data_IF_297438372877
#
_entry.id   IF_297438372877
#
_cell.length_a   1.000
_cell.length_b   1.000
_cell.length_c   1.000
_cell.angle_alpha   90.00
_cell.angle_beta   90.00
_cell.angle_gamma   90.00
#
_symmetry.space_group_name_H-M   'P 1'
#
loop_
_entity.id
_entity.type
_entity.pdbx_description
1 polymer ?
#
# COMPACT_ATOMS: atom_id res chain seq x y z
N UNK A 1 5.27 39.00 21.20
CA UNK A 1 5.35 37.53 20.06
C UNK A 1 4.67 38.28 19.11
N UNK A 2 4.85 38.70 17.84
CA UNK A 2 3.89 39.17 16.93
C UNK A 2 3.20 38.29 16.44
N UNK A 3 1.78 37.98 16.30
CA UNK A 3 1.14 37.34 15.32
C UNK A 3 1.69 36.68 14.08
N UNK A 4 1.98 36.35 13.30
CA UNK A 4 1.68 36.11 11.87
C UNK A 4 0.99 36.76 11.10
N UNK A 5 1.07 37.38 10.43
CA UNK A 5 -0.29 38.39 9.83
C UNK A 5 -1.02 36.88 9.34
N UNK A 6 -2.43 37.29 9.20
CA UNK A 6 -3.38 36.28 8.04
C UNK A 6 -2.64 35.86 6.77
N UNK A 7 -1.70 36.84 6.41
CA UNK A 7 -1.33 36.24 5.00
C UNK A 7 -0.05 35.23 4.98
N UNK A 8 0.13 35.29 5.64
CA UNK A 8 1.50 34.33 6.38
C UNK A 8 0.95 32.52 6.99
N UNK A 9 -0.64 32.77 7.66
CA UNK A 9 -1.15 31.40 7.57
C UNK A 9 -1.53 30.73 6.41
N UNK A 10 -1.90 31.41 5.20
CA UNK A 10 -2.25 31.30 4.38
C UNK A 10 -1.05 30.36 3.36
N UNK A 11 -0.06 31.53 3.50
CA UNK A 11 1.56 30.64 2.88
C UNK A 11 1.85 29.01 3.61
N UNK A 12 1.70 29.12 4.77
CA UNK A 12 1.78 27.94 5.35
C UNK A 12 1.17 26.93 4.96
N UNK A 13 -0.52 26.91 4.75
CA UNK A 13 -1.33 25.60 4.17
C UNK A 13 -1.07 25.39 3.11
N UNK A 14 -0.79 26.44 2.24
CA UNK A 14 -0.46 26.31 0.99
C UNK A 14 0.83 25.20 0.81
N UNK A 15 1.66 25.61 1.55
CA UNK A 15 3.51 24.97 1.59
C UNK A 15 3.22 23.95 2.00
N UNK A 16 2.15 23.45 2.57
CA UNK A 16 1.83 22.09 3.44
C UNK A 16 1.33 21.29 2.19
N UNK A 17 -0.01 21.69 1.55
CA UNK A 17 -0.11 21.21 -0.17
C UNK A 17 1.11 21.26 -1.29
N UNK A 18 1.78 21.89 -1.33
CA UNK A 18 2.57 21.89 -2.12
C UNK A 18 3.36 20.61 -1.43
N UNK A 19 4.00 20.49 -0.65
CA UNK A 19 5.03 19.31 -0.44
C UNK A 19 4.18 18.19 0.17
N UNK A 20 3.02 17.56 0.06
CA UNK A 20 2.21 16.73 0.13
C UNK A 20 2.57 16.09 -1.32
N UNK A 21 1.82 17.11 -1.64
CA UNK A 21 1.71 16.78 -3.43
C UNK A 21 3.02 16.12 -3.74
N UNK A 22 3.88 16.97 -3.63
CA UNK A 22 5.54 16.12 -4.15
C UNK A 22 6.09 15.26 -3.67
N UNK A 23 5.50 14.98 -2.40
CA UNK A 23 6.05 13.44 -1.74
C UNK A 23 4.86 12.72 -2.32
N UNK A 24 3.68 12.73 -2.47
CA UNK A 24 3.16 11.57 -3.43
C UNK A 24 3.33 10.78 -4.42
N UNK A 25 3.88 12.43 -5.57
CA UNK A 25 4.44 12.19 -6.38
C UNK A 25 5.45 11.26 -6.42
N UNK A 26 6.71 11.73 -5.65
CA UNK A 26 7.67 10.67 -5.83
C UNK A 26 7.46 9.85 -4.75
N UNK A 27 6.39 9.07 -4.46
CA UNK A 27 6.06 7.91 -3.81
C UNK A 27 5.86 6.98 -5.07
N UNK A 28 4.77 7.41 -5.77
CA UNK A 28 4.06 6.83 -7.53
C UNK A 28 5.61 6.29 -8.37
N UNK A 29 6.63 7.80 -7.70
CA UNK A 29 8.01 6.86 -8.76
C UNK A 29 8.57 6.02 -8.46
N UNK A 30 9.10 6.37 -6.64
CA UNK A 30 9.57 5.13 -6.02
C UNK A 30 8.66 3.56 -6.13
N UNK A 31 7.56 3.28 -5.89
CA UNK A 31 6.92 2.69 -5.51
C UNK A 31 6.61 1.73 -7.10
N UNK A 32 6.92 2.70 -8.30
CA UNK A 32 7.04 2.24 -9.77
C UNK A 32 8.04 1.49 -9.97
N UNK A 33 9.43 2.25 -9.41
CA UNK A 33 10.64 1.52 -9.19
C UNK A 33 10.67 0.06 -8.56
N UNK A 34 10.44 0.43 -7.73
CA UNK A 34 10.34 -1.10 -6.93
C UNK A 34 9.41 -2.05 -7.26
N UNK A 35 8.29 -1.35 -8.06
CA UNK A 35 7.34 -2.48 -8.62
C UNK A 35 8.33 -3.29 -10.14
N UNK A 36 9.14 -2.59 -10.90
CA UNK A 36 9.88 -2.96 -12.01
C UNK A 36 11.24 -3.81 -11.69
N UNK A 37 11.88 -3.52 -10.13
CA UNK A 37 12.78 -4.67 -9.64
C UNK A 37 12.39 -5.78 -8.98
N UNK A 38 11.14 -5.70 -8.58
CA UNK A 38 10.55 -6.79 -8.26
C UNK A 38 10.11 -8.29 -9.76
N UNK A 39 9.89 -6.99 -10.86
CA UNK A 39 9.45 -7.67 -11.73
C UNK A 39 10.67 -8.92 -12.65
N UNK A 40 12.21 -7.73 -12.48
CA UNK A 40 13.10 -8.42 -12.86
C UNK A 40 13.89 -9.21 -12.18
N UNK A 41 13.47 -9.80 -10.79
CA UNK A 41 13.75 -10.49 -9.68
C UNK A 41 15.05 -11.24 -9.47
N UNK A 42 15.72 -11.95 -10.26
CA UNK A 42 17.14 -12.00 -9.76
C UNK A 42 18.42 -11.24 -10.51
N UNK A 43 18.17 -10.55 -11.62
CA UNK A 43 18.37 -9.51 -12.42
C UNK A 43 18.39 -8.09 -11.69
N UNK A 44 17.62 -7.72 -10.50
CA UNK A 44 17.11 -7.08 -9.73
C UNK A 44 18.65 -6.25 -9.52
N UNK A 45 18.14 -4.64 -9.27
CA UNK A 45 19.77 -3.84 -8.73
C UNK A 45 19.08 -3.64 -7.24
N UNK A 46 20.37 -4.28 -6.33
CA UNK A 46 20.12 -4.38 -5.42
C UNK A 46 20.87 -2.90 -4.55
N UNK A 47 21.93 -2.10 -5.73
CA UNK A 47 21.71 -0.82 -5.02
C UNK A 47 20.83 0.04 -5.30
N UNK A 48 19.86 0.73 -6.37
CA UNK A 48 18.47 0.99 -6.15
C UNK A 48 17.25 0.80 -5.29
N UNK A 49 17.49 -0.91 -4.53
CA UNK A 49 16.22 -1.24 -3.88
C UNK A 49 17.02 -0.50 -2.68
N UNK A 50 18.19 -0.61 -2.20
CA UNK A 50 18.84 -0.01 -1.16
C UNK A 50 18.76 1.10 -0.91
N UNK A 51 18.99 2.39 -2.16
CA UNK A 51 18.79 3.59 -2.06
C UNK A 51 17.35 4.09 -1.31
N UNK A 52 16.46 3.05 -2.01
CA UNK A 52 15.16 3.48 -1.93
C UNK A 52 14.65 3.04 -0.31
N UNK A 53 15.37 1.92 0.00
CA UNK A 53 14.72 1.92 1.94
C UNK A 53 15.84 2.66 2.31
N UNK A 54 17.04 3.63 1.87
CA UNK A 54 17.61 4.20 2.80
C UNK A 54 16.86 5.86 2.79
N UNK A 55 16.21 6.31 1.17
CA UNK A 55 15.14 7.76 1.08
C UNK A 55 13.96 7.44 1.80
N UNK A 56 13.23 6.12 2.05
CA UNK A 56 11.77 6.58 2.51
C UNK A 56 11.86 6.01 4.03
N UNK A 57 13.17 5.15 3.97
CA UNK A 57 12.95 5.04 5.96
C UNK A 57 13.86 6.04 6.53
N UNK A 58 14.72 6.80 6.33
CA UNK A 58 14.08 8.25 6.46
C UNK A 58 13.83 9.01 7.16
N UNK A 59 11.99 8.80 6.24
CA UNK A 59 11.34 10.09 6.20
C UNK A 59 10.60 9.56 7.78
N UNK A 60 9.86 8.61 8.22
CA UNK A 60 9.12 8.36 9.38
C UNK A 60 10.35 8.72 10.59
N UNK A 61 11.65 8.12 10.66
CA UNK A 61 12.45 9.29 11.53
C UNK A 61 12.66 10.37 11.88
N UNK A 62 12.77 11.38 10.91
CA UNK A 62 12.55 12.43 10.54
C UNK A 62 11.07 13.21 11.21
N UNK A 63 10.28 12.44 10.82
CA UNK A 63 8.76 13.33 11.50
C UNK A 63 8.91 12.69 13.13
N UNK A 64 9.10 11.76 13.23
CA UNK A 64 9.21 11.28 14.46
C UNK A 64 10.01 11.94 15.22
N UNK A 65 11.59 12.29 15.08
CA UNK A 65 12.31 13.25 15.68
C UNK A 65 12.10 14.78 16.09
N UNK A 66 11.04 14.92 15.37
CA UNK A 66 10.23 16.34 15.04
C UNK A 66 8.89 16.41 15.81
N UNK A 67 8.84 15.61 17.12
CA UNK A 67 7.48 15.59 17.55
C UNK A 67 6.18 16.85 17.77
N UNK A 68 6.94 17.49 18.31
CA UNK A 68 6.30 18.62 18.93
C UNK A 68 6.76 20.47 18.39
N UNK A 69 7.47 20.31 17.52
CA UNK A 69 7.52 22.29 16.85
C UNK A 69 6.87 22.70 16.76
N UNK A 70 5.68 22.65 15.63
CA UNK A 70 5.32 23.43 14.50
C UNK A 70 3.38 23.37 15.41
N UNK A 71 2.86 22.53 16.56
CA UNK A 71 1.54 22.72 16.67
C UNK A 71 1.06 23.37 18.41
N UNK A 72 2.54 23.60 18.76
CA UNK A 72 2.00 23.78 20.76
C UNK A 72 2.16 25.09 20.92
N UNK A 73 2.63 25.99 19.91
CA UNK A 73 3.03 27.73 20.05
C UNK A 73 1.80 28.53 19.25
N UNK A 74 1.13 27.99 18.22
CA UNK A 74 0.25 28.96 17.88
C UNK A 74 -1.16 28.77 18.04
N UNK A 75 -1.45 27.46 18.55
CA UNK A 75 -2.64 27.18 18.90
C UNK A 75 -3.19 27.48 20.40
N UNK A 76 -2.22 28.73 21.11
CA UNK A 76 -2.88 29.46 22.09
C UNK A 76 -3.08 30.94 21.88
N UNK A 77 -3.26 30.84 20.45
CA UNK A 77 -3.41 32.41 20.67
C UNK A 77 -4.75 33.46 19.39
N UNK A 78 -5.25 32.11 18.80
CA UNK A 78 -6.47 32.31 18.19
C UNK A 78 -7.52 31.29 17.69
N UNK A 79 -8.54 31.62 18.29
CA UNK A 79 -9.90 30.91 18.55
C UNK A 79 -11.14 30.83 17.26
N UNK A 80 -10.08 30.44 15.93
CA UNK A 80 -10.67 30.64 14.60
C UNK A 80 -11.01 28.90 14.32
N UNK A 81 -12.09 28.32 13.86
CA UNK A 81 -12.44 27.30 13.90
C UNK A 81 -11.77 26.44 12.89
N UNK A 82 -12.26 27.99 11.81
CA UNK A 82 -11.93 27.44 10.13
C UNK A 82 -10.20 26.65 10.08
N UNK A 83 -8.98 27.68 10.80
CA UNK A 83 -7.89 27.04 10.64
C UNK A 83 -7.34 25.74 11.10
N UNK A 84 -8.06 25.78 12.39
CA UNK A 84 -7.76 24.40 12.92
C UNK A 84 -8.22 23.22 12.14
N UNK A 85 -9.56 23.01 11.43
CA UNK A 85 -9.76 22.19 10.85
C UNK A 85 -8.50 21.84 9.61
N UNK A 86 -8.04 23.08 9.07
CA UNK A 86 -7.08 22.73 8.34
C UNK A 86 -5.80 22.33 8.26
N UNK A 87 -5.35 22.54 9.65
CA UNK A 87 -4.01 22.13 10.30
C UNK A 87 -4.84 20.58 10.96
N UNK A 88 -5.71 19.88 11.06
CA UNK A 88 -5.86 18.60 11.51
C UNK A 88 -5.70 17.97 10.34
N UNK A 89 -6.54 18.34 9.11
CA UNK A 89 -6.54 17.94 7.89
C UNK A 89 -4.95 17.67 7.17
N UNK A 90 -4.24 18.66 7.28
CA UNK A 90 -3.27 18.48 6.82
C UNK A 90 -2.49 17.48 7.83
N UNK A 91 -2.13 17.55 8.79
CA UNK A 91 -1.87 16.35 9.72
C UNK A 91 -1.91 14.94 9.30
N UNK A 92 -2.87 14.72 8.84
CA UNK A 92 -4.31 13.56 8.68
C UNK A 92 -3.21 13.38 6.86
N UNK A 93 -3.31 13.89 5.97
CA UNK A 93 -2.53 13.80 4.77
C UNK A 93 -0.95 13.48 5.37
N UNK A 94 -0.11 14.09 5.56
CA UNK A 94 1.09 14.36 6.23
C UNK A 94 1.52 12.60 6.77
N UNK A 95 0.52 12.51 8.21
CA UNK A 95 0.38 10.91 8.60
C UNK A 95 0.05 9.47 7.33
N UNK A 96 -1.30 10.05 6.87
CA UNK A 96 -1.22 9.17 5.01
C UNK A 96 0.09 9.10 4.08
N UNK A 97 0.60 10.20 3.92
CA UNK A 97 2.26 10.02 3.42
C UNK A 97 3.34 9.10 3.53
N UNK A 98 3.18 9.37 4.60
CA UNK A 98 4.35 8.57 6.03
C UNK A 98 4.63 7.29 5.71
N UNK A 99 2.80 6.87 6.32
CA UNK A 99 2.73 5.57 6.16
C UNK A 99 2.70 5.05 4.91
N UNK A 100 2.42 5.75 3.49
CA UNK A 100 2.87 4.90 2.04
C UNK A 100 4.34 5.16 1.74
N UNK A 101 5.45 5.81 2.28
CA UNK A 101 6.66 5.54 2.35
C UNK A 101 6.88 4.67 2.42
N UNK A 102 6.47 4.11 4.35
CA UNK A 102 7.27 3.43 4.99
C UNK A 102 6.36 1.84 4.41
N UNK A 103 5.54 2.05 3.65
CA UNK A 103 5.16 0.49 3.27
C UNK A 103 6.16 0.20 1.73
N UNK A 104 6.51 1.50 0.87
CA UNK A 104 7.57 1.45 -0.09
C UNK A 104 8.75 1.09 0.61
N UNK A 105 9.31 1.50 1.61
CA UNK A 105 10.67 1.23 1.87
C UNK A 105 10.72 -0.46 2.66
N UNK A 106 9.58 -0.72 3.21
CA UNK A 106 8.77 -2.07 3.30
C UNK A 106 9.47 -3.07 2.48
N UNK A 107 8.12 -2.54 0.62
CA UNK A 107 8.52 -3.50 -0.39
C UNK A 107 9.67 -3.52 -0.75
N UNK A 108 10.66 -2.77 -0.43
CA UNK A 108 12.15 -2.50 -1.26
C UNK A 108 13.42 -3.73 -0.44
N UNK A 109 12.95 -3.63 0.80
CA UNK A 109 13.10 -4.26 2.19
C UNK A 109 13.08 -5.72 1.64
N UNK A 110 11.97 -5.91 1.48
CA UNK A 110 11.82 -7.32 0.90
C UNK A 110 12.05 -8.11 -0.20
N UNK A 111 12.37 -7.33 -1.13
CA UNK A 111 12.53 -7.31 -2.23
C UNK A 111 13.91 -7.26 -2.47
N UNK A 112 14.87 -6.86 -1.55
CA UNK A 112 16.35 -7.15 -1.45
C UNK A 112 16.78 -8.06 -0.89
N UNK A 113 15.79 -8.65 0.27
CA UNK A 113 16.29 -10.15 0.16
C UNK A 113 16.91 -10.85 -0.31
N UNK A 114 18.17 -11.67 -0.16
CA UNK A 114 18.54 -12.68 -0.76
C UNK A 114 17.58 -14.06 -0.54
N UNK A 115 17.93 -14.97 -2.60
CA UNK A 115 17.27 -16.13 -1.88
C UNK A 115 17.33 -16.87 -1.41
N UNK A 116 18.29 -17.12 -0.51
CA UNK A 116 18.88 -17.96 0.11
C UNK A 116 17.73 -17.73 1.79
N UNK A 117 17.39 -16.40 1.83
CA UNK A 117 16.82 -16.39 3.42
C UNK A 117 14.86 -16.21 2.84
N UNK A 118 14.81 -15.59 1.93
CA UNK A 118 13.47 -15.77 1.39
C UNK A 118 13.46 -15.99 0.03
N UNK A 119 12.56 -16.99 -0.55
CA UNK A 119 12.49 -17.90 -2.14
C UNK A 119 11.42 -16.51 -2.65
N UNK A 120 11.88 -16.43 -3.90
CA UNK A 120 11.13 -16.00 -4.52
C UNK A 120 9.86 -15.80 -4.89
N UNK A 121 9.35 -17.29 -4.88
CA UNK A 121 7.96 -17.73 -5.00
C UNK A 121 7.25 -17.07 -3.75
N UNK A 122 7.85 -17.30 -2.72
CA UNK A 122 7.06 -16.75 -1.52
C UNK A 122 6.81 -15.54 -0.96
N UNK A 123 7.54 -14.26 -1.74
CA UNK A 123 7.46 -13.42 -1.34
C UNK A 123 6.24 -12.43 -1.48
N UNK A 124 5.03 -12.99 -2.35
CA UNK A 124 4.04 -12.73 -3.29
C UNK A 124 3.48 -12.17 -1.86
N UNK A 125 3.52 -13.27 -0.80
CA UNK A 125 2.97 -13.21 0.17
C UNK A 125 3.28 -12.65 0.96
N UNK A 126 4.66 -12.14 1.56
CA UNK A 126 4.95 -10.79 2.24
C UNK A 126 4.43 -9.87 1.89
N UNK A 127 4.57 -9.31 0.23
CA UNK A 127 4.09 -8.19 -0.10
C UNK A 127 2.47 -7.75 0.34
N UNK A 128 1.97 -8.89 0.03
CA UNK A 128 -0.07 -8.96 0.29
C UNK A 128 -0.05 -9.13 1.85
N UNK A 129 0.44 -9.12 2.84
CA UNK A 129 0.45 -9.14 4.24
C UNK A 129 1.03 -7.49 4.61
N UNK A 130 1.94 -6.98 3.73
CA UNK A 130 2.96 -5.38 4.09
C UNK A 130 1.31 -4.66 3.11
N UNK A 131 0.33 -5.31 2.44
CA UNK A 131 -0.17 -4.17 1.60
C UNK A 131 -1.31 -4.29 2.62
N UNK A 132 -1.89 -5.66 3.22
CA UNK A 132 -3.13 -5.60 4.50
C UNK A 132 -2.91 -4.66 5.37
N UNK A 133 -1.46 -4.86 6.03
CA UNK A 133 -1.34 -3.74 7.29
C UNK A 133 -1.12 -2.42 6.86
N UNK A 134 -0.67 -1.78 5.60
CA UNK A 134 -0.70 -0.36 5.03
C UNK A 134 -2.52 0.11 5.06
N UNK A 135 -3.19 -0.61 4.65
CA UNK A 135 -4.73 -0.39 3.95
C UNK A 135 -5.05 -0.18 5.52
N UNK A 136 -4.73 -1.97 6.84
CA UNK A 136 -5.56 -1.19 7.94
C UNK A 136 -4.89 0.12 8.64
N UNK A 137 -3.68 0.25 9.02
CA UNK A 137 -3.39 1.54 9.45
C UNK A 137 -3.94 2.68 8.84
N UNK A 138 -4.18 2.84 7.43
CA UNK A 138 -4.75 3.62 6.64
C UNK A 138 -5.95 4.16 7.38
N UNK A 139 -7.03 2.90 7.12
CA UNK A 139 -8.11 2.84 7.61
C UNK A 139 -8.61 3.44 8.73
N UNK A 140 -7.47 3.13 10.04
CA UNK A 140 -7.63 3.59 11.26
C UNK A 140 -6.69 5.08 11.75
N UNK A 141 -5.68 5.23 10.98
CA UNK A 141 -5.02 6.77 11.21
C UNK A 141 -6.41 7.99 11.16
N UNK A 142 -7.11 8.45 10.68
CA UNK A 142 -7.83 9.18 10.59
C UNK A 142 -9.30 9.36 11.78
N UNK A 143 -9.15 8.11 12.49
CA UNK A 143 -10.18 8.23 13.21
C UNK A 143 -9.89 8.70 14.18
N UNK A 144 -9.29 9.15 15.17
CA UNK A 144 -8.81 10.04 15.99
C UNK A 144 -8.91 11.73 15.94
N UNK A 145 -8.21 12.13 14.62
CA UNK A 145 -8.44 13.61 13.88
C UNK A 145 -9.95 13.71 14.06
N UNK A 146 -10.56 12.64 13.48
CA UNK A 146 -12.22 13.19 12.80
C UNK A 146 -13.33 13.23 14.03
N UNK A 147 -13.04 12.46 15.29
CA UNK A 147 -13.43 12.50 16.06
C UNK A 147 -13.48 13.80 17.00
N UNK A 148 -12.27 14.12 16.82
CA UNK A 148 -11.84 15.59 17.43
C UNK A 148 -12.36 16.78 16.84
N UNK A 149 -12.78 16.70 15.84
CA UNK A 149 -13.62 17.29 14.39
C UNK A 149 -14.75 17.57 14.70
N UNK A 150 -15.25 16.64 15.04
CA UNK A 150 -16.50 16.50 15.06
C UNK A 150 -17.44 16.82 16.60
N UNK A 151 -16.53 16.92 17.77
CA UNK A 151 -16.45 17.01 19.01
C UNK A 151 -16.44 18.98 18.96
N UNK A 152 -15.87 19.75 17.85
CA UNK A 152 -15.45 20.94 17.92
C UNK A 152 -17.05 21.56 17.16
N UNK A 153 -17.20 20.57 16.34
CA UNK A 153 -18.43 21.43 14.94
C UNK A 153 -19.90 20.69 15.37
N UNK A 154 -19.93 19.67 16.04
CA UNK A 154 -20.99 19.11 15.74
C UNK A 154 -22.08 19.20 17.15
N UNK A 155 -21.37 20.03 17.71
CA UNK A 155 -21.94 20.77 19.78
C UNK A 155 -23.49 20.15 19.81
N UNK A 156 -24.47 20.51 19.12
CA UNK A 156 -25.57 20.57 19.13
C UNK A 156 -26.22 18.86 19.14
N UNK A 157 -25.71 18.37 18.34
CA UNK A 157 -25.71 16.84 17.70
C UNK A 157 -24.58 15.90 17.40
N UNK A 158 -23.61 16.11 18.53
CA UNK A 158 -22.20 15.48 18.74
C UNK A 158 -22.20 13.94 19.30
N UNK A 159 -23.28 13.54 19.61
CA UNK A 159 -23.32 12.31 20.14
C UNK A 159 -23.88 11.39 19.13
N UNK A 160 -25.12 11.71 17.70
CA UNK A 160 -25.41 11.31 17.06
C UNK A 160 -24.44 11.53 15.99
N UNK A 161 -23.78 12.35 15.52
CA UNK A 161 -22.74 12.23 14.70
C UNK A 161 -21.43 11.91 14.94
N UNK A 162 -21.28 11.27 15.82
CA UNK A 162 -20.18 10.59 16.65
C UNK A 162 -20.60 8.98 16.01
N UNK A 163 -21.79 8.44 16.27
CA UNK A 163 -22.43 7.97 16.31
C UNK A 163 -22.50 6.91 14.95
N UNK A 164 -23.06 8.05 13.77
CA UNK A 164 -22.92 7.60 12.53
C UNK A 164 -21.61 7.42 12.23
N UNK A 165 -20.67 8.71 12.44
CA UNK A 165 -19.20 8.32 12.05
C UNK A 165 -18.22 6.90 12.47
N UNK A 166 -19.08 6.00 13.54
CA UNK A 166 -18.89 4.84 13.76
C UNK A 166 -18.58 4.12 13.32
N UNK A 167 -20.26 3.67 12.84
CA UNK A 167 -21.04 3.05 11.93
C UNK A 167 -20.73 2.93 10.26
N UNK A 168 -20.07 4.55 9.78
CA UNK A 168 -19.35 4.44 8.58
C UNK A 168 -18.17 4.03 9.01
N UNK A 169 -17.36 4.55 9.43
CA UNK A 169 -15.91 4.13 10.05
C UNK A 169 -15.85 2.45 9.78
N UNK A 170 -16.58 1.77 10.87
CA UNK A 170 -16.79 0.60 11.15
C UNK A 170 -17.02 -0.59 9.73
N UNK A 171 -17.87 0.23 8.99
CA UNK A 171 -18.08 -0.70 7.29
C UNK A 171 -17.10 -0.01 6.69
N UNK A 172 -15.98 0.55 6.88
CA UNK A 172 -14.78 0.80 6.07
C UNK A 172 -13.97 0.04 6.37
N UNK A 173 -13.53 -0.27 7.39
CA UNK A 173 -12.58 -1.10 8.24
C UNK A 173 -12.99 -2.58 8.25
N UNK A 174 -13.78 -3.04 8.28
CA UNK A 174 -14.35 -4.24 7.72
C UNK A 174 -13.55 -5.14 6.33
N UNK A 175 -13.93 -4.04 5.17
CA UNK A 175 -12.66 -4.91 4.47
C UNK A 175 -10.84 -4.76 4.33
N UNK A 176 -10.86 -4.14 5.18
CA UNK A 176 -9.23 -4.22 5.57
C UNK A 176 -8.94 -5.07 6.48
N UNK A 177 -9.78 -5.63 7.62
CA UNK A 177 -9.82 -6.43 7.95
C UNK A 177 -9.76 -8.09 7.76
N UNK A 178 -10.75 -7.87 7.10
CA UNK A 178 -11.07 -9.42 6.27
C UNK A 178 -9.53 -9.75 5.12
N UNK A 179 -9.39 -8.71 4.72
CA UNK A 179 -7.88 -8.69 4.01
C UNK A 179 -6.66 -8.84 4.76
N UNK A 180 -6.79 -8.39 5.94
CA UNK A 180 -5.10 -8.96 7.01
C UNK A 180 -5.37 -9.92 7.43
N UNK A 181 -6.40 -10.55 7.32
CA UNK A 181 -6.32 -11.89 8.26
C UNK A 181 -6.68 -13.36 6.85
N UNK A 182 -7.14 -12.65 5.71
CA UNK A 182 -6.72 -13.39 4.57
C UNK A 182 -5.58 -13.98 4.17
N UNK A 183 -4.96 -12.67 4.27
CA UNK A 183 -2.96 -12.56 4.22
C UNK A 183 -2.46 -12.95 5.20
N UNK A 184 -2.63 -13.21 6.42
CA UNK A 184 -2.08 -13.73 7.73
C UNK A 184 -2.40 -15.20 7.17
N UNK A 185 -3.36 -15.52 6.75
CA UNK A 185 -4.02 -16.88 6.46
C UNK A 185 -2.99 -18.04 5.78
N UNK A 186 -2.93 -17.23 4.67
CA UNK A 186 -2.59 -17.70 3.16
C UNK A 186 -0.69 -17.78 3.54
N UNK A 187 0.06 -16.54 4.41
CA UNK A 187 1.34 -17.00 4.43
C UNK A 187 1.34 -17.84 5.79
N UNK A 188 0.53 -18.20 6.54
CA UNK A 188 0.63 -19.18 7.82
C UNK A 188 0.47 -20.54 7.11
N UNK A 189 -0.54 -20.66 6.22
CA UNK A 189 -0.85 -22.27 5.66
C UNK A 189 0.16 -22.55 4.40
N UNK A 190 1.25 -21.74 3.86
CA UNK A 190 1.91 -21.48 2.90
C UNK A 190 1.46 -22.07 1.73
N UNK A 191 0.12 -21.31 1.43
CA UNK A 191 -0.99 -21.91 0.07
C UNK A 191 -0.15 -21.39 -1.08
N UNK A 192 0.53 -20.76 -0.96
CA UNK A 192 1.24 -19.69 -2.23
C UNK A 192 0.20 -18.32 -2.98
N UNK A 193 0.69 -17.59 -3.68
CA UNK A 193 -0.27 -17.10 -4.67
C UNK A 193 0.56 -16.78 -5.72
N UNK A 194 0.03 -16.71 -6.71
CA UNK A 194 0.38 -16.20 -8.21
C UNK A 194 1.09 -15.09 -8.13
N UNK A 195 2.14 -15.42 -9.06
CA UNK A 195 3.03 -13.70 -9.08
C UNK A 195 3.72 -13.43 -10.45
N UNK A 196 4.13 -12.71 -10.68
CA UNK A 196 5.07 -12.34 -11.72
C UNK A 196 6.03 -13.06 -12.22
N UNK A 197 6.33 -13.94 -13.51
CA UNK A 197 7.38 -14.72 -13.54
C UNK A 197 8.81 -14.34 -13.66
N UNK A 198 9.78 -14.12 -13.59
CA UNK A 198 11.06 -13.67 -13.60
C UNK A 198 11.30 -13.63 -14.49
N UNK A 199 12.61 -13.33 -15.59
CA UNK A 199 13.00 -13.59 -17.22
C UNK A 199 13.73 -15.17 -16.74
N UNK A 200 14.70 -15.23 -15.34
CA UNK A 200 15.17 -16.89 -15.53
C UNK A 200 14.04 -17.77 -15.87
N UNK A 201 12.96 -18.14 -14.45
CA UNK A 201 11.51 -18.68 -14.44
C UNK A 201 11.03 -18.51 -16.06
N UNK A 202 10.90 -18.11 -16.88
CA UNK A 202 10.45 -18.01 -18.13
C UNK A 202 11.41 -18.38 -19.02
N UNK A 203 12.32 -18.16 -18.97
CA UNK A 203 14.15 -19.40 -19.93
C UNK A 203 13.74 -20.15 -19.54
N UNK A 204 13.48 -21.01 -18.07
CA UNK A 204 13.85 -22.30 -18.05
C UNK A 204 12.30 -23.17 -18.13
N UNK A 205 11.40 -22.65 -18.04
CA UNK A 205 10.05 -22.78 -18.49
C UNK A 205 9.53 -23.63 -20.13
N UNK A 206 10.49 -23.06 -20.76
CA UNK A 206 10.69 -23.50 -22.50
C UNK A 206 9.90 -21.72 -22.63
N UNK A 207 10.44 -22.15 -24.52
CA UNK A 207 9.76 -20.49 -25.04
C UNK A 207 8.28 -20.12 -25.28
N UNK A 208 7.70 -20.62 -24.72
CA UNK A 208 5.99 -20.71 -25.52
C UNK A 208 4.83 -21.46 -23.81
N UNK A 209 4.05 -20.49 -23.71
CA UNK A 209 2.72 -20.57 -23.07
C UNK A 209 2.18 -22.33 -23.56
N UNK A 210 1.98 -23.11 -22.75
CA UNK A 210 1.17 -24.40 -23.04
C UNK A 210 0.01 -24.22 -23.51
N UNK A 211 -0.69 -23.53 -22.98
CA UNK A 211 -2.00 -23.04 -23.00
C UNK A 211 -2.44 -22.21 -24.63
N UNK A 212 -1.86 -21.14 -25.00
CA UNK A 212 -1.41 -19.99 -26.06
C UNK A 212 -0.51 -20.40 -26.97
N UNK A 213 0.18 -21.56 -26.88
CA UNK A 213 1.42 -21.97 -27.71
C UNK A 213 1.87 -20.75 -28.24
N UNK A 214 1.94 -19.30 -27.63
CA UNK A 214 3.17 -18.59 -28.41
C UNK A 214 3.83 -18.00 -27.42
N UNK A 215 5.07 -17.02 -27.79
CA UNK A 215 5.68 -16.49 -26.36
C UNK A 215 4.97 -15.95 -25.45
N UNK A 216 5.40 -15.98 -24.26
CA UNK A 216 4.71 -15.37 -23.15
C UNK A 216 4.11 -13.83 -22.74
N UNK A 217 3.10 -13.54 -22.41
CA UNK A 217 2.50 -12.18 -22.27
C UNK A 217 1.89 -12.31 -21.07
N UNK A 218 2.97 -10.93 -20.27
CA UNK A 218 2.92 -11.12 -18.22
C UNK A 218 2.79 -12.58 -17.94
N UNK A 219 3.91 -12.85 -18.03
CA UNK A 219 4.10 -14.21 -17.31
C UNK A 219 3.72 -14.58 -15.90
N UNK A 220 2.59 -15.35 -15.55
CA UNK A 220 2.17 -15.82 -14.26
C UNK A 220 2.75 -17.00 -13.82
N UNK A 221 3.74 -16.95 -12.91
CA UNK A 221 4.07 -18.30 -12.42
C UNK A 221 2.86 -18.58 -11.29
N UNK A 222 2.05 -20.20 -11.31
CA UNK A 222 1.60 -20.78 -9.83
C UNK A 222 2.39 -21.33 -9.14
N UNK A 223 1.95 -21.25 -7.88
CA UNK A 223 2.14 -21.94 -6.86
C UNK A 223 2.77 -23.26 -7.01
N UNK A 224 2.13 -23.76 -7.72
CA UNK A 224 2.42 -25.28 -7.97
C UNK A 224 4.41 -25.18 -8.96
N UNK A 225 4.48 -23.65 -9.59
CA UNK A 225 5.85 -23.84 -10.13
C UNK A 225 5.45 -23.34 -11.74
N UNK A 226 4.65 -24.16 -12.62
CA UNK A 226 4.01 -23.19 -13.72
C UNK A 226 3.57 -22.18 -14.18
N UNK A 227 4.64 -21.62 -15.26
CA UNK A 227 4.01 -20.19 -15.77
C UNK A 227 3.23 -20.47 -17.34
N UNK A 228 2.14 -19.59 -17.24
CA UNK A 228 1.38 -19.07 -18.27
C UNK A 228 1.05 -17.70 -18.39
N UNK A 229 0.86 -17.08 -19.67
CA UNK A 229 -0.02 -15.78 -19.74
C UNK A 229 -0.69 -15.38 -18.92
N UNK A 230 -0.75 -14.11 -18.24
CA UNK A 230 -1.95 -13.91 -17.67
C UNK A 230 -3.33 -14.10 -18.00
N UNK A 231 -3.69 -13.33 -18.95
CA UNK A 231 -4.98 -13.84 -19.88
C UNK A 231 -5.10 -15.56 -20.05
N UNK A 232 -4.30 -16.39 -20.28
CA UNK A 232 -4.68 -17.78 -20.41
C UNK A 232 -4.96 -18.46 -19.27
N UNK A 233 -4.71 -18.36 -18.24
CA UNK A 233 -4.34 -18.70 -16.94
C UNK A 233 -5.94 -18.10 -16.20
N UNK A 234 -5.94 -16.68 -16.46
CA UNK A 234 -7.48 -16.07 -16.12
C UNK A 234 -8.56 -16.43 -17.22
N UNK A 235 -8.30 -17.00 -18.13
CA UNK A 235 -9.28 -17.45 -19.15
C UNK A 235 -9.67 -18.75 -18.09
N UNK A 236 -8.60 -19.76 -18.04
CA UNK A 236 -8.90 -21.37 -17.59
C UNK A 236 -9.38 -21.25 -16.41
N UNK A 237 -9.20 -20.36 -15.38
CA UNK A 237 -9.73 -20.69 -13.69
C UNK A 237 -11.04 -20.30 -13.73
N UNK A 238 -11.82 -19.20 -14.73
CA UNK A 238 -13.53 -19.03 -14.96
C UNK A 238 -14.14 -20.76 -14.86
N UNK A 239 -13.78 -21.89 -15.15
CA UNK A 239 -13.86 -22.86 -15.50
C UNK A 239 -13.17 -24.01 -14.34
N UNK A 240 -12.05 -23.84 -14.49
CA UNK A 240 -11.19 -24.72 -13.90
C UNK A 240 -10.18 -23.82 -12.51
N UNK A 241 -10.64 -24.14 -11.28
CA UNK A 241 -9.54 -23.86 -10.16
C UNK A 241 -8.22 -24.88 -9.61
N UNK A 242 -7.53 -25.48 -11.09
CA UNK A 242 -6.28 -26.33 -11.35
C UNK A 242 -5.66 -26.00 -12.18
N UNK A 243 -3.89 -26.12 -12.35
CA UNK A 243 -3.10 -26.11 -12.89
C UNK A 243 -3.35 -26.43 -14.31
N UNK A 244 -3.31 -25.92 -15.58
CA UNK A 244 -3.70 -26.59 -16.89
C UNK A 244 -2.37 -28.24 -17.27
N UNK A 245 -1.72 -27.71 -16.16
CA UNK A 245 -0.51 -28.43 -16.80
C UNK A 245 -0.46 -30.36 -15.41
N UNK A 246 -0.72 -29.75 -14.48
CA UNK A 246 -0.15 -30.73 -13.07
C UNK A 246 -1.53 -30.58 -12.45
N UNK A 247 -2.50 -30.15 -12.47
CA UNK A 247 -3.83 -30.25 -12.36
C UNK A 247 -3.90 -30.06 -10.45
N UNK A 248 -2.75 -29.29 -10.09
CA UNK A 248 -2.89 -28.34 -8.34
C UNK A 248 -3.68 -27.57 -8.37
N UNK A 249 -4.45 -27.32 -7.35
CA UNK A 249 -5.01 -26.40 -7.21
C UNK A 249 -4.18 -24.71 -6.71
N UNK A 250 -5.37 -24.56 -7.72
CA UNK A 250 -5.42 -23.22 -7.42
C UNK A 250 -5.96 -21.95 -6.47
N UNK A 251 -5.66 -21.84 -5.32
CA UNK A 251 -6.23 -21.19 -4.68
C UNK A 251 -5.81 -19.84 -4.17
N UNK A 252 -7.25 -19.21 -4.11
CA UNK A 252 -6.95 -17.42 -4.33
C UNK A 252 -6.72 -17.05 -5.46
N UNK A 253 -7.10 -17.04 -6.72
CA UNK A 253 -6.98 -16.49 -8.00
C UNK A 253 -7.56 -15.43 -7.93
N UNK A 254 -7.99 -14.31 -7.02
CA UNK A 254 -8.29 -13.22 -7.84
C UNK A 254 -6.66 -12.28 -8.53
N UNK A 255 -7.46 -12.44 -9.34
CA UNK A 255 -6.67 -11.19 -11.00
C UNK A 255 -6.26 -10.26 -10.39
N UNK A 256 -6.62 -9.50 -9.54
CA UNK A 256 -6.59 -7.84 -8.68
C UNK A 256 -5.08 -8.04 -7.73
N UNK A 257 -4.30 -9.05 -7.15
CA UNK A 257 -3.29 -9.22 -6.61
C UNK A 257 -2.31 -9.03 -7.03
N UNK A 258 -2.06 -9.39 -8.39
CA UNK A 258 -0.79 -9.66 -9.22
C UNK A 258 0.19 -8.91 -9.58
N UNK A 259 -0.02 -7.25 -9.70
CA UNK A 259 0.38 -6.03 -10.23
C UNK A 259 1.28 -5.33 -8.51
N UNK A 260 0.82 -5.92 -7.34
CA UNK A 260 1.13 -5.43 -5.89
C UNK A 260 0.26 -3.92 -5.56
N UNK A 261 -0.85 -3.98 -6.35
CA UNK A 261 -1.56 -3.08 -6.28
C UNK A 261 -3.53 -3.15 -5.75
N UNK A 262 -3.50 -3.24 -4.29
CA UNK A 262 -5.02 -3.19 -4.28
C UNK A 262 -5.91 -2.29 -4.56
N UNK A 263 -5.50 -0.88 -4.92
CA UNK A 263 -6.00 0.50 -4.94
C UNK A 263 -7.31 -0.09 -6.31
N UNK A 264 -7.82 -1.02 -6.85
CA UNK A 264 -8.40 -1.69 -7.78
C UNK A 264 -9.94 -2.12 -6.87
N UNK A 265 -9.68 -2.43 -5.44
CA UNK A 265 -11.10 -2.66 -4.89
C UNK A 265 -12.37 -2.27 -4.97
N UNK A 266 -12.37 -0.85 -5.84
CA UNK A 266 -13.62 -0.42 -6.06
C UNK A 266 -14.09 -0.92 -7.62
N UNK A 267 -13.85 -1.70 -8.38
CA UNK A 267 -14.34 -2.49 -9.61
C UNK A 267 -15.29 -2.79 -9.27
N UNK A 268 -15.57 -3.94 -8.41
CA UNK A 268 -17.14 -4.60 -8.30
C UNK A 268 -17.82 -4.69 -7.11
N UNK A 269 -18.23 -3.29 -6.89
CA UNK A 269 -19.47 -2.74 -6.27
C UNK A 269 -19.58 -1.64 -6.43
#
# INVERSE_FOLDING_TARGET
MSHPSPLGRDILGVLCLISTCLIHHLFILGNKKVKLEIANGSQRSLSSLILIVCLYGCIPFIFSSHPNQELSMESKALDLPDLKCCHILCDIALRDVIIKCSTVALKASVAAIPAGWLRYESRGEWYLLLEAISQMYRSVAPIQPWLNILSIYAKEYEYFAVIVYIIIKGMMLYPALRLLVVALWILLRNQGICMMANPDQVQNAGSSCSVCRSAYVEPLCLPCGHIFCKICICKWYKGHETCPNCRALIKNFNGQWIDGSTASFFKNF
#
